data_IF_626565522739
#
_entry.id   IF_626565522739
#
_cell.length_a   1.000
_cell.length_b   1.000
_cell.length_c   1.000
_cell.angle_alpha   90.00
_cell.angle_beta   90.00
_cell.angle_gamma   90.00
#
_symmetry.space_group_name_H-M   'P 1'
#
loop_
_entity.id
_entity.type
_entity.pdbx_description
1 polymer ?
#
# COMPACT_ATOMS: atom_id res chain seq x y z
N UNK A 1 -15.64 16.94 -9.41
CA UNK A 1 -14.62 16.70 -8.49
C UNK A 1 -13.46 17.56 -10.00
N UNK A 2 -13.75 18.20 -10.68
CA UNK A 2 -12.42 18.92 -11.82
C UNK A 2 -12.06 20.01 -11.13
N UNK A 3 -10.59 20.23 -10.68
CA UNK A 3 -10.09 21.08 -9.95
C UNK A 3 -9.29 21.20 -9.23
N UNK A 4 -8.89 19.69 -8.39
CA UNK A 4 -7.47 19.60 -7.44
C UNK A 4 -6.08 19.33 -8.42
N UNK A 5 -6.41 18.74 -9.36
CA UNK A 5 -4.67 18.40 -10.30
C UNK A 5 -5.41 19.19 -11.56
N UNK A 6 -4.39 18.44 -12.27
CA UNK A 6 -3.99 19.06 -13.79
C UNK A 6 -3.05 18.14 -14.74
N UNK A 7 -3.46 18.40 -15.82
CA UNK A 7 -2.37 17.47 -16.72
C UNK A 7 -0.64 17.56 -16.86
N UNK A 8 -0.42 18.48 -16.30
CA UNK A 8 0.98 18.92 -15.35
C UNK A 8 1.01 17.99 -14.53
N UNK A 9 0.66 18.46 -13.41
CA UNK A 9 0.35 17.21 -12.14
C UNK A 9 0.78 16.41 -12.40
N UNK A 10 -0.34 15.14 -13.37
CA UNK A 10 -0.18 13.57 -13.89
C UNK A 10 1.25 13.65 -14.58
N UNK A 11 2.01 14.45 -15.29
CA UNK A 11 2.94 14.32 -15.77
C UNK A 11 4.22 14.43 -15.23
N UNK A 12 3.92 14.96 -13.35
CA UNK A 12 5.19 15.27 -12.57
C UNK A 12 4.87 14.10 -11.89
N UNK A 13 3.84 13.40 -11.09
CA UNK A 13 3.22 12.24 -10.83
C UNK A 13 3.87 10.73 -11.44
N UNK A 14 3.87 10.94 -12.77
CA UNK A 14 4.07 9.96 -13.39
C UNK A 14 6.15 9.98 -13.49
N UNK A 15 6.70 10.81 -13.73
CA UNK A 15 7.53 11.14 -13.25
C UNK A 15 7.95 10.49 -11.74
N UNK A 16 7.27 10.98 -10.51
CA UNK A 16 8.08 10.62 -9.53
C UNK A 16 7.83 8.97 -9.23
N UNK A 17 6.66 8.58 -9.91
CA UNK A 17 5.84 7.02 -9.62
C UNK A 17 7.49 6.33 -10.22
N UNK A 18 7.94 6.55 -11.34
CA UNK A 18 8.70 5.59 -11.67
C UNK A 18 10.21 5.71 -11.05
N UNK A 19 10.61 7.55 -10.95
CA UNK A 19 11.45 7.45 -9.67
C UNK A 19 11.46 8.65 -8.75
N UNK A 20 11.22 8.89 -7.14
CA UNK A 20 11.13 9.64 -6.90
C UNK A 20 11.87 10.33 -6.52
N UNK A 21 13.70 9.79 -6.36
CA UNK A 21 14.55 10.57 -6.36
C UNK A 21 15.23 11.50 -6.45
N UNK A 22 14.31 11.96 -8.12
CA UNK A 22 14.88 12.41 -8.90
C UNK A 22 14.63 14.02 -8.64
N UNK A 23 15.55 15.22 -8.75
CA UNK A 23 15.16 16.51 -8.44
C UNK A 23 14.56 17.22 -9.18
N UNK A 24 14.34 18.43 -8.58
CA UNK A 24 13.32 19.37 -9.47
C UNK A 24 13.27 20.21 -11.05
N UNK A 25 14.75 19.44 -11.26
CA UNK A 25 15.78 20.07 -12.52
C UNK A 25 14.87 19.32 -13.40
N UNK A 26 15.70 17.86 -13.11
CA UNK A 26 15.36 16.51 -13.84
C UNK A 26 13.72 16.40 -14.60
N UNK A 27 12.68 16.73 -13.19
CA UNK A 27 11.37 16.70 -13.48
C UNK A 27 11.14 17.65 -14.65
N UNK A 28 11.51 18.91 -14.14
CA UNK A 28 11.49 20.36 -15.09
C UNK A 28 11.40 19.84 -16.72
N UNK A 29 12.63 19.14 -16.95
CA UNK A 29 13.15 18.77 -18.30
C UNK A 29 12.21 17.64 -19.03
N UNK A 30 11.59 17.00 -18.13
CA UNK A 30 11.00 15.42 -18.40
C UNK A 30 9.51 15.98 -18.88
N UNK A 31 9.02 16.87 -17.57
CA UNK A 31 7.24 17.72 -18.24
C UNK A 31 7.50 18.66 -18.86
N UNK A 32 8.68 19.61 -19.29
CA UNK A 32 8.90 20.80 -20.29
C UNK A 32 8.11 21.59 -19.32
N UNK A 33 8.83 22.14 -18.07
CA UNK A 33 7.92 23.23 -17.23
C UNK A 33 9.11 23.54 -16.47
N UNK A 34 9.09 25.12 -15.94
CA UNK A 34 10.16 25.19 -15.09
C UNK A 34 10.28 25.04 -13.58
N UNK A 35 11.41 24.86 -13.45
CA UNK A 35 11.55 24.21 -12.34
C UNK A 35 10.96 24.50 -10.81
N UNK A 36 10.81 26.09 -10.87
CA UNK A 36 10.22 26.92 -9.84
C UNK A 36 8.28 26.52 -9.90
N UNK A 37 7.73 25.91 -10.60
CA UNK A 37 6.42 25.81 -11.35
C UNK A 37 6.53 24.38 -10.47
N UNK A 38 7.23 23.57 -10.83
CA UNK A 38 7.82 22.01 -10.79
C UNK A 38 7.73 21.80 -9.17
N UNK A 39 7.90 22.95 -8.37
CA UNK A 39 8.39 22.23 -7.23
C UNK A 39 6.88 23.00 -6.03
N UNK A 40 6.10 24.11 -6.67
CA UNK A 40 5.20 24.77 -6.43
C UNK A 40 4.05 23.69 -6.47
N UNK A 41 3.91 22.84 -7.40
CA UNK A 41 2.86 21.63 -8.08
C UNK A 41 3.42 20.84 -6.81
N UNK A 42 4.37 20.63 -6.69
CA UNK A 42 4.68 18.79 -5.97
C UNK A 42 4.26 19.49 -4.36
N UNK A 43 5.17 20.65 -3.88
CA UNK A 43 4.23 21.08 -3.00
C UNK A 43 2.89 21.42 -2.63
N UNK A 44 2.08 21.52 -3.36
CA UNK A 44 0.80 21.72 -3.05
C UNK A 44 -0.01 20.38 -3.41
N UNK A 45 0.64 19.44 -3.97
CA UNK A 45 0.25 18.21 -4.07
C UNK A 45 0.38 17.50 -2.76
N UNK A 46 1.54 17.56 -1.97
CA UNK A 46 1.84 17.32 -0.53
C UNK A 46 0.74 17.76 0.27
N UNK A 47 0.65 18.96 0.40
CA UNK A 47 0.10 19.82 1.41
C UNK A 47 -1.65 19.09 1.18
N UNK A 48 -1.76 18.79 -0.25
CA UNK A 48 -3.54 18.10 -0.76
C UNK A 48 -3.49 17.04 -0.14
N UNK A 49 -2.38 15.94 0.09
CA UNK A 49 -2.14 15.01 0.50
C UNK A 49 -2.50 13.87 -0.89
N UNK A 50 -2.52 14.21 -2.16
CA UNK A 50 -2.24 13.95 -3.41
C UNK A 50 -0.97 12.88 -2.90
N UNK A 51 0.26 13.33 -3.12
CA UNK A 51 0.92 12.70 -2.80
C UNK A 51 1.22 12.52 -1.28
N UNK A 52 0.82 11.28 -0.55
CA UNK A 52 0.64 11.26 0.87
C UNK A 52 1.95 10.56 1.63
N UNK A 53 3.00 9.99 0.61
CA UNK A 53 4.27 9.75 1.13
C UNK A 53 5.44 9.44 0.37
N UNK A 54 6.25 9.26 0.41
CA UNK A 54 7.68 8.75 -0.83
C UNK A 54 8.22 7.94 0.53
N UNK A 55 8.41 6.34 0.04
CA UNK A 55 9.11 5.31 0.76
C UNK A 55 9.64 4.63 -0.45
N UNK A 56 10.66 4.19 -0.42
CA UNK A 56 11.40 2.83 -0.91
C UNK A 56 10.71 1.80 -1.30
N UNK A 57 10.90 1.05 -2.77
CA UNK A 57 10.36 -0.14 -2.69
C UNK A 57 11.36 -1.28 -1.95
N UNK A 58 11.39 -2.36 -1.19
CA UNK A 58 12.16 -2.87 -0.81
C UNK A 58 12.07 -4.23 -1.12
N UNK A 59 13.55 -4.86 -1.59
CA UNK A 59 13.46 -6.44 -2.35
C UNK A 59 13.33 -7.18 -0.72
N UNK A 60 12.32 -7.21 0.12
CA UNK A 60 12.17 -7.98 1.00
C UNK A 60 12.93 -9.39 1.23
N UNK A 61 12.67 -10.15 -0.09
CA UNK A 61 13.64 -11.42 -0.44
C UNK A 61 15.22 -11.08 -0.23
N UNK A 62 15.58 -10.10 0.00
CA UNK A 62 17.09 -9.82 -0.18
C UNK A 62 17.13 -9.89 1.45
N UNK A 63 15.83 -10.11 2.41
CA UNK A 63 16.20 -9.52 4.12
C UNK A 63 15.59 -10.30 4.58
N UNK A 64 15.26 -11.32 3.98
CA UNK A 64 14.69 -13.09 4.66
C UNK A 64 13.42 -13.06 5.03
N UNK A 65 12.43 -11.90 4.30
CA UNK A 65 11.42 -12.23 4.89
C UNK A 65 10.62 -12.45 3.00
N UNK A 66 10.52 -13.87 2.96
CA UNK A 66 10.80 -14.39 1.59
C UNK A 66 8.96 -15.06 1.43
N UNK A 67 8.10 -14.82 2.61
CA UNK A 67 6.77 -15.81 2.40
C UNK A 67 6.15 -14.17 2.41
N UNK A 68 5.10 -14.24 1.23
CA UNK A 68 4.33 -13.21 0.83
C UNK A 68 3.15 -13.94 1.08
N UNK A 69 1.59 -13.71 2.09
CA UNK A 69 0.53 -14.44 2.39
C UNK A 69 -0.66 -13.48 1.82
N UNK A 70 -1.65 -13.90 1.61
CA UNK A 70 -2.88 -13.31 1.46
C UNK A 70 -3.90 -13.81 2.70
N UNK A 71 -4.03 -12.79 4.04
CA UNK A 71 -5.12 -13.60 4.58
C UNK A 71 -6.68 -13.22 4.74
N UNK A 72 -7.63 -13.89 4.43
CA UNK A 72 -8.73 -13.06 4.38
C UNK A 72 -9.30 -13.35 5.74
N UNK A 73 -10.04 -12.53 6.28
CA UNK A 73 -10.85 -12.64 8.02
C UNK A 73 -12.26 -13.02 7.18
N UNK A 74 -13.00 -13.02 8.33
CA UNK A 74 -14.41 -13.11 8.09
C UNK A 74 -14.57 -12.84 9.82
N UNK A 75 -15.79 -11.71 10.08
CA UNK A 75 -15.54 -10.83 11.35
C UNK A 75 -17.18 -11.41 11.50
N UNK A 76 -17.42 -11.93 13.12
CA UNK A 76 -18.86 -11.95 13.39
C UNK A 76 -19.98 -10.71 13.67
N UNK A 77 -19.72 -9.58 13.45
CA UNK A 77 -20.68 -8.14 13.58
C UNK A 77 -19.61 -7.61 12.51
N UNK A 78 -20.93 -7.16 11.53
CA UNK A 78 -19.72 -6.09 10.71
C UNK A 78 -19.49 -4.86 11.74
N UNK A 79 -20.23 -4.14 12.32
CA UNK A 79 -20.17 -3.43 12.97
C UNK A 79 -18.86 -3.01 13.94
N UNK A 80 -17.88 -4.18 14.18
CA UNK A 80 -16.89 -4.69 14.48
C UNK A 80 -15.91 -4.45 13.76
N UNK A 81 -16.06 -4.30 12.23
CA UNK A 81 -14.74 -3.88 11.09
C UNK A 81 -13.99 -2.95 11.11
N UNK A 82 -14.55 -1.53 11.80
CA UNK A 82 -13.57 -0.55 11.87
C UNK A 82 -12.54 -0.95 12.83
N UNK A 83 -12.88 -1.43 13.74
CA UNK A 83 -12.49 -1.82 15.05
C UNK A 83 -10.79 -2.62 14.63
N UNK A 84 -11.70 -3.44 13.92
CA UNK A 84 -10.68 -4.57 13.51
C UNK A 84 -9.83 -4.27 12.27
N UNK A 85 -10.26 -3.91 11.55
CA UNK A 85 -9.31 -3.19 10.41
C UNK A 85 -8.14 -2.53 11.16
N UNK A 86 -8.50 -1.28 11.91
CA UNK A 86 -7.49 -0.79 12.73
C UNK A 86 -6.44 -1.32 13.58
N UNK A 87 -6.80 -2.45 14.19
CA UNK A 87 -5.70 -3.05 14.99
C UNK A 87 -5.44 -4.17 14.39
N UNK A 88 -5.95 -5.00 12.86
CA UNK A 88 -4.88 -5.65 12.06
C UNK A 88 -3.83 -4.72 11.40
N UNK A 89 -3.88 -3.56 11.00
CA UNK A 89 -3.35 -2.96 10.58
C UNK A 89 -2.56 -2.27 11.49
N UNK A 90 -1.93 -2.59 12.60
CA UNK A 90 -1.24 -2.38 13.96
C UNK A 90 0.55 -3.13 13.58
N UNK A 91 -0.09 -4.32 12.72
CA UNK A 91 0.86 -5.36 12.95
C UNK A 91 2.25 -4.87 12.09
N UNK A 92 3.54 -5.12 12.21
CA UNK A 92 4.39 -4.84 11.12
C UNK A 92 4.55 -5.69 9.88
N UNK A 93 3.74 -6.99 10.18
CA UNK A 93 3.95 -7.73 9.19
C UNK A 93 3.01 -7.67 8.10
N UNK A 94 1.96 -6.92 8.36
CA UNK A 94 0.78 -6.61 7.29
C UNK A 94 1.38 -4.99 6.57
N UNK A 95 1.07 -5.65 5.37
CA UNK A 95 1.31 -4.67 4.25
C UNK A 95 0.04 -3.85 3.98
N UNK A 96 -1.03 -4.45 3.36
CA UNK A 96 -2.18 -4.14 3.00
C UNK A 96 -3.14 -4.41 4.18
N UNK A 97 -4.41 -3.47 4.23
CA UNK A 97 -5.41 -4.14 4.83
C UNK A 97 -7.22 -3.54 3.79
N UNK A 98 -7.86 -4.26 3.09
CA UNK A 98 -9.02 -4.16 2.61
C UNK A 98 -10.14 -4.87 3.06
N UNK A 99 -10.89 -3.58 3.37
CA UNK A 99 -12.42 -4.50 3.33
C UNK A 99 -12.81 -4.87 2.39
N UNK A 100 -13.52 -5.92 1.72
CA UNK A 100 -13.88 -6.32 0.79
C UNK A 100 -15.47 -6.99 0.62
N UNK A 101 -15.74 -7.73 -0.33
CA UNK A 101 -17.37 -7.17 -0.93
C UNK A 101 -17.42 -9.04 -0.62
N UNK A 102 -16.67 -10.04 -1.20
CA UNK A 102 -16.73 -11.24 -1.12
C UNK A 102 -17.10 -11.72 0.07
N UNK A 103 -16.39 -13.19 -0.20
CA UNK A 103 -16.82 -14.56 1.25
C UNK A 103 -16.30 -14.04 2.21
N UNK A 104 -15.30 -12.98 1.94
CA UNK A 104 -14.70 -12.80 3.77
C UNK A 104 -14.73 -10.98 3.68
N UNK A 105 -14.83 -10.36 4.93
CA UNK A 105 -15.24 -9.02 5.22
C UNK A 105 -13.59 -8.47 4.86
N UNK A 106 -12.87 -8.92 5.50
CA UNK A 106 -11.43 -8.48 5.24
C UNK A 106 -9.99 -9.19 4.41
N UNK A 107 -9.39 -8.51 3.22
CA UNK A 107 -7.87 -9.08 3.07
C UNK A 107 -7.07 -8.56 3.80
N UNK A 108 -6.15 -8.92 4.00
CA UNK A 108 -4.89 -8.51 4.54
C UNK A 108 -3.67 -9.07 2.95
N UNK A 109 -2.47 -8.13 2.78
CA UNK A 109 -1.38 -8.68 2.48
C UNK A 109 -0.74 -8.36 3.76
N UNK A 110 0.30 -9.84 3.86
CA UNK A 110 1.76 -9.42 4.72
C UNK A 110 2.70 -10.31 4.27
N UNK A 111 3.81 -9.71 4.94
CA UNK A 111 4.82 -10.08 4.49
C UNK A 111 5.77 -10.83 5.93
N UNK A 112 6.13 -11.84 5.50
CA UNK A 112 7.25 -12.93 7.13
C UNK A 112 7.86 -13.62 6.43
N UNK A 113 8.86 -13.85 7.08
CA UNK A 113 10.49 -15.02 7.10
C UNK A 113 10.08 -16.36 6.06
N UNK A 114 9.22 -16.96 7.49
CA UNK A 114 8.63 -18.19 7.14
C UNK A 114 7.43 -18.48 7.39
N UNK A 115 7.02 -20.08 7.53
CA UNK A 115 5.79 -21.20 7.41
C UNK A 115 5.80 -20.85 9.42
N UNK A 116 6.61 -20.13 9.94
CA UNK A 116 6.16 -20.72 11.53
C UNK A 116 5.75 -19.32 11.87
N UNK A 117 6.55 -18.10 11.76
CA UNK A 117 6.15 -16.72 11.85
C UNK A 117 4.76 -16.73 11.34
N UNK A 118 4.31 -16.82 10.03
CA UNK A 118 3.05 -16.64 9.54
C UNK A 118 1.68 -17.57 10.54
N UNK A 119 2.60 -18.77 11.04
CA UNK A 119 1.71 -19.51 12.52
C UNK A 119 1.49 -18.42 13.23
N UNK A 120 2.46 -18.04 13.77
CA UNK A 120 2.59 -17.22 15.26
C UNK A 120 1.08 -16.11 14.89
N UNK A 121 1.70 -15.42 13.47
CA UNK A 121 0.99 -14.35 13.14
C UNK A 121 -0.91 -14.52 13.02
N UNK A 122 -0.95 -15.80 12.53
CA UNK A 122 -2.28 -16.21 12.41
C UNK A 122 -2.47 -16.26 13.63
N UNK A 123 -2.33 -17.43 14.85
CA UNK A 123 -2.85 -17.82 16.04
C UNK A 123 -2.34 -17.11 17.19
N UNK A 124 -1.64 -16.65 16.71
CA UNK A 124 -1.40 -15.44 18.23
C UNK A 124 -1.78 -13.51 17.68
N UNK A 125 -1.90 -13.49 16.85
CA UNK A 125 -2.77 -12.06 16.32
C UNK A 125 -3.25 -11.95 15.99
N UNK A 126 -3.76 -12.36 15.01
CA UNK A 126 -5.37 -12.30 14.44
C UNK A 126 -5.98 -12.69 15.19
N UNK A 127 -5.93 -14.57 15.71
CA UNK A 127 -6.92 -15.48 16.32
C UNK A 127 -6.79 -14.66 17.89
N UNK A 128 -6.16 -13.72 18.13
CA UNK A 128 -6.48 -13.52 19.68
C UNK A 128 -7.45 -12.41 19.87
N UNK A 129 -7.47 -11.33 18.39
CA UNK A 129 -8.58 -10.26 18.28
C UNK A 129 -10.03 -10.95 18.34
N UNK A 130 -10.73 -9.94 18.97
CA UNK A 130 -12.14 -10.58 19.24
C UNK A 130 -13.24 -10.05 18.26
N UNK A 131 -14.06 -10.72 18.22
CA UNK A 131 -15.15 -10.58 17.13
C UNK A 131 -14.66 -11.28 15.76
N UNK A 132 -13.26 -11.72 15.41
CA UNK A 132 -12.80 -12.67 14.29
C UNK A 132 -13.61 -14.04 14.02
N UNK A 133 -14.12 -14.28 13.12
CA UNK A 133 -14.94 -16.00 13.27
C UNK A 133 -14.32 -16.97 12.22
N UNK A 134 -14.06 -16.75 11.50
CA UNK A 134 -12.81 -17.69 10.42
C UNK A 134 -11.70 -16.67 9.67
N UNK A 135 -10.26 -17.19 9.75
CA UNK A 135 -9.11 -17.01 9.19
C UNK A 135 -9.10 -18.07 7.80
N UNK A 136 -8.44 -17.03 6.95
CA UNK A 136 -8.32 -18.40 5.65
C UNK A 136 -6.99 -17.81 5.20
N UNK A 137 -6.01 -18.64 4.82
CA UNK A 137 -4.92 -18.35 4.05
C UNK A 137 -4.06 -19.28 2.84
N UNK A 138 -4.06 -17.77 1.96
CA UNK A 138 -3.01 -18.07 0.94
C UNK A 138 -1.82 -17.88 0.26
N UNK A 139 -0.98 -18.70 0.28
CA UNK A 139 0.73 -18.42 0.50
C UNK A 139 0.58 -17.82 -1.39
N UNK A 140 1.75 -16.78 -1.80
CA UNK A 140 1.74 -16.28 -3.00
C UNK A 140 3.07 -17.03 -2.98
N UNK A 141 2.90 -17.83 -4.55
CA UNK A 141 3.87 -18.63 -5.35
C UNK A 141 4.95 -17.83 -5.59
N UNK A 142 4.64 -16.82 -6.10
CA UNK A 142 5.51 -15.63 -6.92
C UNK A 142 4.92 -14.45 -7.15
N UNK A 143 5.64 -13.22 -7.35
CA UNK A 143 5.68 -12.45 -7.67
C UNK A 143 5.74 -11.86 -9.22
N UNK A 144 4.89 -11.73 -10.19
CA UNK A 144 4.73 -11.05 -11.48
C UNK A 144 5.19 -9.41 -11.20
N UNK A 145 4.79 -8.95 -11.04
CA UNK A 145 4.62 -7.97 -10.82
C UNK A 145 4.07 -7.04 -9.27
N UNK A 146 5.00 -5.97 -8.62
CA UNK A 146 4.47 -4.95 -7.65
C UNK A 146 4.51 -3.60 -8.05
N UNK A 147 3.88 -2.88 -7.19
CA UNK A 147 3.86 -1.46 -7.72
C UNK A 147 2.57 -0.64 -6.82
N UNK A 148 3.23 0.38 -6.23
CA UNK A 148 2.24 0.87 -5.26
C UNK A 148 1.41 1.79 -5.53
N UNK A 149 1.69 1.93 -7.55
CA UNK A 149 0.32 3.18 -8.19
C UNK A 149 0.51 2.73 -9.67
N UNK A 150 -0.68 2.91 -9.76
CA UNK A 150 -0.93 3.27 -11.04
C UNK A 150 -0.46 4.06 -12.42
N UNK A 151 -0.29 4.05 -13.57
CA UNK A 151 0.52 4.82 -14.30
C UNK A 151 -1.44 5.54 -14.73
N UNK A 152 -0.43 6.81 -14.31
CA UNK A 152 -1.89 8.05 -14.60
C UNK A 152 -2.40 8.67 -16.10
N UNK A 153 -3.25 8.59 -16.36
CA UNK A 153 -3.76 9.57 -17.33
C UNK A 153 -4.07 10.68 -17.31
N UNK A 154 -3.80 11.43 -18.29
CA UNK A 154 -3.69 13.18 -18.38
C UNK A 154 -4.88 13.37 -19.04
#
# INVERSE_FOLDING_TARGET
MKGEYDSLDIRILNVLREDATVGYNEISRRVKSPPTTVFQRVKRMKDREIIKKVVPLIDHDKLDYRLTAFVTVSISDIKELDRIAKELSRFDEVLDVHHTSGDSDILLKIKVRDSNELKDFEVEKVGAIKGIRAVGTTLSLGVFKEEFSVKLRA
#
